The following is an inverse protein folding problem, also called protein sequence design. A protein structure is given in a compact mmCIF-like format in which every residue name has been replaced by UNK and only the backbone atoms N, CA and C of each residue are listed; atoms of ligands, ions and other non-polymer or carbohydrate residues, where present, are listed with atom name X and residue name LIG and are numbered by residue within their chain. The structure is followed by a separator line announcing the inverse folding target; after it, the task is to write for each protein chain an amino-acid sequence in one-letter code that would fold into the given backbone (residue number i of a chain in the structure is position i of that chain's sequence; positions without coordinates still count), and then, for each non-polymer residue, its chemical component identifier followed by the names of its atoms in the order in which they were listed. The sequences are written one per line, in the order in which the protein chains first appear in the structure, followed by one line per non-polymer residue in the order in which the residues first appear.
data_IF_875153890665
#
_entry.id   IF_875153890665
#
_cell.length_a   1.000
_cell.length_b   1.000
_cell.length_c   1.000
_cell.angle_alpha   90.00
_cell.angle_beta   90.00
_cell.angle_gamma   90.00
#
_symmetry.space_group_name_H-M   'P 1'
#
loop_
_entity.id
_entity.type
_entity.pdbx_description
1 polymer ?
#
# COMPACT_ATOMS: atom_id res chain seq x y z
N UNK A 1 1.59 -7.75 -0.45
CA UNK A 1 1.17 -7.64 -1.76
C UNK A 1 0.94 -8.66 -2.86
N UNK A 2 2.03 -9.57 -2.77
CA UNK A 2 1.98 -10.24 -3.43
C UNK A 2 1.26 -11.87 -3.13
N UNK A 3 1.02 -12.20 -1.57
CA UNK A 3 -0.05 -12.97 -1.40
C UNK A 3 -1.32 -12.68 -1.36
N UNK A 4 -1.96 -11.44 -1.54
CA UNK A 4 -2.99 -10.80 -1.56
C UNK A 4 -3.24 -10.74 -2.77
N UNK A 5 -2.76 -10.42 -4.02
CA UNK A 5 -2.84 -11.08 -5.39
C UNK A 5 -2.84 -12.69 -5.51
N UNK A 6 -2.48 -13.28 -5.42
CA UNK A 6 -2.48 -14.80 -5.14
C UNK A 6 -3.55 -15.33 -4.60
N UNK A 7 -3.99 -14.67 -3.30
CA UNK A 7 -5.53 -15.00 -2.88
C UNK A 7 -6.54 -14.61 -3.72
N UNK A 8 -6.43 -13.99 -4.67
CA UNK A 8 -7.29 -13.47 -5.82
C UNK A 8 -8.01 -12.04 -5.71
N UNK A 9 -6.88 -11.12 -4.56
CA UNK A 9 -7.52 -9.77 -4.55
C UNK A 9 -6.90 -9.32 -5.86
N UNK A 10 -7.79 -8.02 -6.16
CA UNK A 10 -7.25 -7.19 -7.46
C UNK A 10 -6.36 -6.16 -6.09
N UNK A 11 -5.33 -5.84 -6.52
CA UNK A 11 -3.94 -4.91 -5.70
C UNK A 11 -3.88 -3.62 -6.71
N UNK A 12 -4.77 -2.53 -6.14
CA UNK A 12 -4.73 -1.43 -7.17
C UNK A 12 -3.45 -0.47 -6.37
N UNK A 13 -2.28 0.33 -7.33
CA UNK A 13 -1.78 0.74 -6.84
C UNK A 13 -1.37 2.18 -7.02
N UNK A 14 -1.65 3.50 -6.13
CA UNK A 14 -1.49 4.96 -6.61
C UNK A 14 -0.24 5.42 -6.77
N UNK A 15 0.72 5.34 -7.66
CA UNK A 15 2.04 6.29 -7.82
C UNK A 15 1.86 7.42 -8.80
N UNK A 16 3.26 8.28 -8.02
CA UNK A 16 3.59 9.43 -8.45
C UNK A 16 3.48 8.90 -10.20
N UNK A 17 2.87 10.77 -10.89
CA UNK A 17 3.15 10.41 -12.36
C UNK A 17 4.93 10.49 -13.02
N UNK A 18 5.45 9.54 -12.92
CA UNK A 18 6.60 9.42 -13.44
C UNK A 18 7.50 7.86 -12.91
N UNK A 19 6.88 7.53 -12.25
CA UNK A 19 7.61 6.19 -11.59
C UNK A 19 7.98 4.83 -12.71
N UNK A 20 8.80 4.36 -12.66
CA UNK A 20 8.74 3.16 -13.01
C UNK A 20 8.12 1.92 -12.50
N UNK A 21 6.87 1.78 -13.52
CA UNK A 21 5.97 1.12 -12.67
C UNK A 21 6.05 -0.72 -12.63
N UNK A 22 6.99 -1.07 -13.72
CA UNK A 22 7.44 -2.83 -13.85
C UNK A 22 7.46 -3.20 -12.75
N UNK A 23 8.10 -3.07 -11.52
CA UNK A 23 8.40 -3.51 -10.17
C UNK A 23 7.45 -3.78 -9.66
N UNK A 24 6.35 -2.96 -9.44
CA UNK A 24 4.92 -2.92 -8.99
C UNK A 24 3.75 -4.13 -9.86
N UNK A 25 4.60 -4.31 -10.92
CA UNK A 25 3.88 -5.46 -11.88
C UNK A 25 4.17 -6.61 -11.53
N UNK A 26 5.49 -6.69 -11.20
CA UNK A 26 6.27 -8.03 -11.03
C UNK A 26 5.66 -7.97 -9.44
N UNK A 27 5.13 -7.77 -8.41
CA UNK A 27 4.76 -7.90 -7.50
C UNK A 27 2.91 -8.24 -7.63
N UNK A 28 1.92 -8.00 -8.97
CA UNK A 28 0.98 -8.33 -8.51
C UNK A 28 -0.05 -6.96 -8.75
N UNK A 29 0.85 -6.42 -8.75
CA UNK A 29 -0.42 -4.86 -8.31
C UNK A 29 -0.09 -3.78 -10.00
N UNK A 30 -1.83 -3.72 -9.71
CA UNK A 30 -2.25 -2.91 -10.93
C UNK A 30 -1.49 -1.21 -10.60
N UNK A 31 -0.89 -0.27 -11.43
CA UNK A 31 -0.74 0.80 -11.16
C UNK A 31 -1.47 1.85 -12.05
N UNK A 32 -2.28 2.75 -10.87
CA UNK A 32 -3.20 3.80 -11.34
C UNK A 32 -2.40 4.96 -11.40
N UNK A 33 -2.34 5.87 -12.60
CA UNK A 33 -1.70 7.17 -12.58
C UNK A 33 -2.36 8.05 -11.44
N UNK A 34 -1.75 9.12 -11.03
CA UNK A 34 -1.93 9.99 -9.46
C UNK A 34 -2.67 10.81 -9.76
N UNK A 35 -3.47 11.44 -11.15
CA UNK A 35 -4.44 11.92 -11.55
C UNK A 35 -6.05 11.41 -11.40
N UNK A 36 -6.00 10.32 -10.97
CA UNK A 36 -7.93 9.93 -10.34
C UNK A 36 -7.96 9.09 -9.43
N UNK A 37 -8.73 9.27 -8.59
CA UNK A 37 -9.77 8.30 -7.15
C UNK A 37 -9.03 8.95 -5.73
N UNK A 38 -8.54 10.08 -5.34
CA UNK A 38 -9.03 10.40 -4.33
C UNK A 38 -9.87 11.43 -3.92
N UNK A 39 -10.64 11.86 -5.03
CA UNK A 39 -11.46 12.80 -4.99
C UNK A 39 -12.85 12.17 -5.80
N UNK A 40 -12.66 10.62 -6.64
CA UNK A 40 -13.38 9.85 -7.84
C UNK A 40 -13.82 8.80 -7.16
N UNK A 41 -13.81 8.33 -5.89
CA UNK A 41 -14.73 7.44 -5.15
C UNK A 41 -15.70 7.95 -5.31
N UNK A 42 -16.78 7.92 -6.42
CA UNK A 42 -17.85 8.40 -6.38
C UNK A 42 -18.59 7.67 -4.69
N UNK A 43 -19.87 8.08 -4.41
CA UNK A 43 -20.40 7.92 -3.48
C UNK A 43 -21.17 6.38 -3.40
N UNK A 44 -21.52 6.35 -4.89
CA UNK A 44 -21.64 5.20 -5.73
C UNK A 44 -20.41 4.04 -6.25
N UNK A 45 -19.38 4.01 -6.05
CA UNK A 45 -18.30 3.41 -6.69
C UNK A 45 -18.00 1.83 -6.07
N UNK A 46 -17.96 0.74 -6.45
CA UNK A 46 -16.86 -0.36 -5.32
C UNK A 46 -15.51 0.50 -4.12
N UNK A 47 -16.14 0.22 -3.30
CA UNK A 47 -15.01 0.24 -2.61
C UNK A 47 -14.15 -0.81 -2.08
N UNK A 48 -12.91 -0.92 -2.28
CA UNK A 48 -11.41 -1.88 -2.35
C UNK A 48 -11.83 -2.33 -0.80
N UNK A 49 -11.80 -3.23 -0.61
CA UNK A 49 -11.57 -4.03 0.35
C UNK A 49 -10.24 -3.85 1.82
N UNK A 50 -9.38 -3.38 1.06
CA UNK A 50 -8.34 -2.62 1.87
C UNK A 50 -7.72 -1.59 1.12
N UNK A 51 -7.43 -0.63 1.63
CA UNK A 51 -6.69 0.44 1.01
C UNK A 51 -5.34 0.70 1.74
N UNK A 52 -4.48 0.68 0.74
CA UNK A 52 -2.73 0.54 1.26
C UNK A 52 -2.15 2.16 1.15
N UNK A 53 -1.55 2.58 2.34
CA UNK A 53 -0.89 4.32 1.99
C UNK A 53 0.42 4.00 2.52
N UNK A 54 1.31 4.66 2.27
CA UNK A 54 2.42 5.07 2.72
C UNK A 54 2.32 6.13 3.26
N UNK A 55 3.10 5.49 4.83
CA UNK A 55 2.78 6.73 6.03
C UNK A 55 4.17 7.88 5.50
N UNK A 56 4.99 8.01 4.79
CA UNK A 56 5.34 9.93 4.61
C UNK A 56 4.34 10.11 3.58
N UNK A 57 4.00 9.91 2.92
CA UNK A 57 2.68 10.01 2.11
C UNK A 57 1.18 10.79 3.17
N UNK A 58 1.19 10.02 4.27
CA UNK A 58 0.20 10.66 5.12
C UNK A 58 0.66 11.82 5.46
N UNK A 59 1.69 11.50 5.80
CA UNK A 59 2.37 12.97 6.67
C UNK A 59 2.78 14.30 5.60
N UNK A 60 2.96 13.77 4.28
CA UNK A 60 3.53 15.09 3.12
C UNK A 60 2.13 15.76 2.79
N UNK A 61 1.08 14.95 2.66
CA UNK A 61 -0.06 15.35 2.01
C UNK A 61 -0.83 15.62 2.44
N UNK A 62 -1.81 16.67 2.44
CA UNK A 62 -3.33 16.55 3.35
C UNK A 62 -4.21 16.30 2.98
N UNK A 63 -4.30 16.45 1.67
CA UNK A 63 -5.76 15.08 1.24
C UNK A 63 -5.63 13.77 1.43
N UNK A 64 -4.33 13.32 1.38
CA UNK A 64 -3.83 11.64 1.37
C UNK A 64 -4.56 11.14 3.13
N UNK A 65 -4.13 12.51 3.91
CA UNK A 65 -4.65 12.39 5.46
C UNK A 65 -5.92 12.21 5.77
N UNK A 66 -6.63 13.48 4.88
CA UNK A 66 -8.14 13.41 5.02
C UNK A 66 -8.79 12.18 4.80
N UNK A 67 -8.46 11.80 3.50
CA UNK A 67 -9.03 10.26 2.78
C UNK A 67 -8.29 9.47 3.64
N UNK A 68 -7.61 8.89 4.07
CA UNK A 68 -7.05 8.05 5.32
C UNK A 68 -8.14 7.87 6.42
N UNK A 69 -7.81 9.27 7.10
CA UNK A 69 -8.60 9.32 8.62
C UNK A 69 -10.31 8.70 8.04
N UNK A 70 -10.79 9.36 6.70
CA UNK A 70 -12.59 9.33 6.70
C UNK A 70 -12.25 7.61 6.32
N UNK A 71 -11.56 7.15 5.80
CA UNK A 71 -11.62 5.60 5.27
C UNK A 71 -11.45 5.09 7.25
N UNK A 72 -10.65 4.99 7.79
CA UNK A 72 -11.09 4.84 9.06
C UNK A 72 -11.87 4.91 9.93
N UNK A 73 -12.48 6.26 10.14
CA UNK A 73 -13.99 6.50 10.56
C UNK A 73 -15.50 6.33 10.17
N UNK A 74 -15.02 5.50 8.71
CA UNK A 74 -16.28 4.93 8.00
C UNK A 74 -15.94 3.55 8.18
N UNK A 75 -15.16 2.86 8.42
CA UNK A 75 -14.95 1.40 8.46
C UNK A 75 -15.32 0.83 7.54
N UNK A 76 -15.15 1.27 5.95
CA UNK A 76 -14.99 0.92 4.33
C UNK A 76 -14.44 0.14 3.98
N UNK A 77 -12.95 0.08 4.61
CA UNK A 77 -12.05 -1.32 4.60
C UNK A 77 -11.04 -1.03 5.58
N UNK A 78 -10.14 -1.94 5.25
CA UNK A 78 -9.07 -2.13 6.37
C UNK A 78 -8.11 -1.46 5.88
N UNK A 79 -7.47 -0.35 6.94
CA UNK A 79 -6.33 0.31 6.27
C UNK A 79 -5.48 -0.19 7.07
N UNK A 80 -4.59 -0.11 5.79
CA UNK A 80 -2.57 -0.77 5.70
C UNK A 80 -1.96 0.14 5.52
N UNK A 81 -1.16 0.88 6.62
CA UNK A 81 0.23 2.13 6.38
C UNK A 81 1.62 1.34 6.09
N UNK A 82 2.42 1.40 5.57
CA UNK A 82 3.96 1.03 5.25
C UNK A 82 4.59 2.22 5.25
N UNK A 83 5.58 1.86 5.86
CA UNK A 83 6.68 2.59 6.59
C UNK A 83 7.11 3.33 7.75
N UNK A 84 8.10 4.00 8.02
CA UNK A 84 9.12 4.10 8.87
C UNK A 84 8.25 5.56 10.05
N UNK A 85 7.11 5.68 9.28
CA UNK A 85 6.30 6.96 10.73
C UNK A 85 5.27 6.51 10.89
N UNK A 86 5.30 6.71 12.29
CA UNK A 86 4.30 6.44 12.98
C UNK A 86 3.43 8.04 13.37
N UNK A 87 2.39 7.81 12.42
CA UNK A 87 1.67 9.59 12.45
C UNK A 87 0.94 9.63 13.98
N UNK A 88 0.98 10.70 14.62
CA UNK A 88 -0.01 10.40 16.25
C UNK A 88 -1.80 10.41 15.95
N UNK A 89 -1.87 10.79 15.02
CA UNK A 89 -3.53 10.90 14.46
C UNK A 89 -3.99 9.51 14.57
N UNK A 90 -2.86 8.36 13.82
CA UNK A 90 -2.89 6.72 14.50
C UNK A 90 -3.06 6.45 15.03
N UNK A 91 -1.77 6.65 16.25
CA UNK A 91 -1.91 5.99 17.60
C UNK A 91 -2.86 5.59 18.63
N UNK A 92 -3.18 4.38 18.95
CA UNK A 92 -4.22 3.95 19.31
C UNK A 92 -5.57 3.87 18.50
N UNK A 93 -5.32 4.12 17.38
CA UNK A 93 -6.40 3.37 16.42
C UNK A 93 -6.04 2.10 15.35
N UNK A 94 -5.18 2.32 15.14
CA UNK A 94 -4.11 1.07 14.33
C UNK A 94 -3.32 0.46 15.43
N UNK A 95 -2.96 -0.78 14.90
CA UNK A 95 -2.14 -1.70 15.45
C UNK A 95 -1.15 -2.53 14.37
N UNK A 96 0.34 -2.88 15.03
CA UNK A 96 1.62 -3.05 14.37
C UNK A 96 1.00 -4.15 13.98
N UNK A 97 1.12 -4.60 12.90
CA UNK A 97 1.09 -6.34 11.78
C UNK A 97 2.55 -6.30 11.42
N UNK A 98 3.10 -7.55 11.69
CA UNK A 98 4.15 -8.24 11.08
C UNK A 98 3.72 -9.45 10.24
N UNK A 99 3.88 -9.09 9.13
CA UNK A 99 3.60 -10.22 7.48
C UNK A 99 5.09 -10.86 7.14
N UNK A 100 4.92 -12.12 7.69
CA UNK A 100 6.20 -13.11 6.79
C UNK A 100 5.69 -13.30 5.29
N UNK A 101 6.82 -12.98 4.96
CA UNK A 101 6.76 -13.53 3.09
C UNK A 101 6.72 -14.41 2.84
N UNK A 102 5.94 -15.09 2.21
CA UNK A 102 5.61 -16.30 1.97
C UNK A 102 7.34 -16.49 0.70
N UNK A 103 7.53 -18.01 0.77
CA UNK A 103 8.97 -18.00 -0.34
C UNK A 103 8.61 -17.82 -2.18
N UNK A 104 6.88 -18.07 -1.98
CA UNK A 104 6.88 -17.32 -3.52
C UNK A 104 6.51 -15.62 -3.64
N UNK A 105 6.41 -15.00 -2.39
CA UNK A 105 6.49 -13.34 -2.46
C UNK A 105 7.75 -13.01 -2.24
N UNK A 106 8.52 -13.84 -1.62
CA UNK A 106 10.02 -13.46 -1.28
C UNK A 106 10.97 -13.54 -2.99
N UNK A 107 10.34 -14.25 -3.67
CA UNK A 107 11.05 -14.70 -5.19
C UNK A 107 10.51 -13.27 -5.51
N UNK A 108 9.27 -12.40 -5.86
CA UNK A 108 8.36 -11.69 -7.02
C UNK A 108 9.57 -10.61 -5.91
N UNK A 109 8.94 -10.38 -4.70
CA UNK A 109 10.16 -9.17 -4.19
C UNK A 109 11.67 -9.24 -4.77
N UNK A 110 12.04 -10.19 -4.92
CA UNK A 110 13.63 -10.06 -5.34
C UNK A 110 13.59 -9.38 -7.02
N UNK A 111 12.50 -10.11 -7.82
CA UNK A 111 12.55 -9.84 -8.88
C UNK A 111 12.20 -8.40 -9.12
N UNK A 112 11.05 -7.98 -8.48
CA UNK A 112 10.58 -6.24 -8.85
C UNK A 112 12.55 -5.29 -8.05
N UNK A 113 12.74 -5.93 -6.78
CA UNK A 113 13.88 -4.97 -6.66
C UNK A 113 15.13 -4.82 -7.62
N UNK A 114 15.00 -6.03 -8.28
CA UNK A 114 16.23 -5.94 -9.59
C UNK A 114 15.58 -5.09 -10.53
N UNK A 115 14.54 -4.71 -10.95
CA UNK A 115 13.88 -4.15 -11.93
C UNK A 115 13.89 -2.88 -11.96
N UNK A 116 13.66 -2.28 -10.12
CA UNK A 116 13.85 -0.95 -9.72
C UNK A 116 15.57 -0.47 -9.65
N UNK A 117 16.43 -1.43 -9.77
CA UNK A 117 18.18 -1.43 -10.02
C UNK A 117 18.24 -0.99 -8.09
N UNK A 118 17.47 -1.55 -7.36
CA UNK A 118 17.63 -1.79 -5.96
C UNK A 118 18.58 -2.93 -5.47
N UNK A 119 19.08 -2.81 -4.40
CA UNK A 119 19.94 -4.20 -3.77
C UNK A 119 19.38 -4.77 -3.42
N UNK A 120 19.24 -6.23 -3.41
CA UNK A 120 18.73 -7.49 -2.87
C UNK A 120 18.99 -7.11 -1.06
N UNK A 121 20.33 -7.00 -0.82
CA UNK A 121 20.75 -6.99 0.82
C UNK A 121 20.07 -5.90 1.74
N UNK A 122 19.07 -5.11 0.46
CA UNK A 122 17.97 -4.34 2.10
C UNK A 122 16.44 -5.26 1.42
N UNK A 123 16.42 -5.81 1.51
CA UNK A 123 15.39 -6.99 1.20
C UNK A 123 15.09 -7.41 2.60
N UNK A 124 13.64 -7.17 3.26
CA UNK A 124 13.44 -8.24 4.77
C UNK A 124 13.09 -8.99 4.50
N UNK A 125 12.81 -9.92 4.96
CA UNK A 125 11.59 -11.36 4.60
C UNK A 125 10.28 -10.87 5.63
N UNK A 126 10.33 -9.66 5.97
CA UNK A 126 8.98 -9.22 6.55
C UNK A 126 8.64 -7.95 6.77
N UNK A 127 7.48 -7.84 6.44
CA UNK A 127 6.84 -6.18 5.93
C UNK A 127 5.74 -5.95 7.15
N UNK A 128 6.04 -4.53 7.93
CA UNK A 128 5.21 -4.07 8.82
C UNK A 128 4.29 -3.19 7.85
N UNK A 129 3.20 -3.39 8.78
CA UNK A 129 2.12 -2.56 8.42
C UNK A 129 1.54 -1.99 9.69
N UNK A 130 1.20 -0.85 9.68
CA UNK A 130 -0.24 -0.25 10.81
C UNK A 130 -1.62 -0.73 9.95
N UNK A 131 -2.19 -0.92 10.91
CA UNK A 131 -3.51 -2.03 10.42
C UNK A 131 -4.34 -1.53 11.50
N UNK A 132 -5.39 -0.67 10.97
CA UNK A 132 -7.08 0.01 11.61
C UNK A 132 -7.90 -0.20 10.80
#
# INVERSE_FOLDING_TARGET
MFDQALAGWEVTVHVATDCDVRPLEILGAHPLDHRICMQSHPEDGPWPQALAVCSSLFEAEEKVRAGVLGTLESARADLRLWGPAQPAELVGRCHTSVYELSFAARAFKRRAFAAAGLSPDTMTTTENFLVG
#
